data_IF_658255868098
#
_entry.id   IF_658255868098
#
_cell.length_a   1.000
_cell.length_b   1.000
_cell.length_c   1.000
_cell.angle_alpha   90.00
_cell.angle_beta   90.00
_cell.angle_gamma   90.00
#
_symmetry.space_group_name_H-M   'P 1'
#
loop_
_entity.id
_entity.type
_entity.pdbx_description
1 polymer ?
#
# COMPACT_ATOMS: atom_id res chain seq x y z
N UNK A 1 7.07 43.61 -8.96
CA UNK A 1 7.30 42.85 -7.92
C UNK A 1 7.26 41.40 -7.52
N UNK A 2 5.95 41.46 -7.58
CA UNK A 2 5.56 40.02 -6.85
C UNK A 2 5.78 38.66 -8.28
N UNK A 3 5.75 39.20 -9.65
CA UNK A 3 5.90 37.62 -10.54
C UNK A 3 7.14 37.64 -10.38
N UNK A 4 8.24 37.98 -10.24
CA UNK A 4 9.56 37.45 -10.50
C UNK A 4 9.86 36.27 -9.42
N UNK A 5 9.11 36.58 -8.20
CA UNK A 5 9.19 36.08 -6.49
C UNK A 5 8.84 34.43 -7.14
N UNK A 6 7.40 34.62 -7.45
CA UNK A 6 6.46 33.37 -8.29
C UNK A 6 7.48 32.20 -8.90
N UNK A 7 8.00 32.66 -10.17
CA UNK A 7 8.77 32.16 -11.13
C UNK A 7 9.43 31.08 -10.19
N UNK A 8 10.74 31.57 -9.20
CA UNK A 8 11.44 31.35 -8.40
C UNK A 8 10.76 30.05 -7.68
N UNK A 9 10.13 30.16 -6.97
CA UNK A 9 9.57 29.16 -6.21
C UNK A 9 9.10 28.02 -6.86
N UNK A 10 8.39 28.41 -7.84
CA UNK A 10 8.03 27.09 -9.33
C UNK A 10 9.34 26.37 -9.45
N UNK A 11 10.79 27.07 -9.84
CA UNK A 11 11.55 26.27 -10.55
C UNK A 11 12.24 26.00 -9.38
N UNK A 12 12.09 26.56 -8.04
CA UNK A 12 12.74 25.73 -6.83
C UNK A 12 12.11 24.20 -6.27
N UNK A 13 10.75 24.69 -6.70
CA UNK A 13 9.92 23.50 -6.35
C UNK A 13 10.10 21.93 -7.39
N UNK A 14 10.03 22.63 -8.88
CA UNK A 14 10.15 21.42 -9.91
C UNK A 14 11.76 21.15 -9.52
N UNK A 15 13.11 21.95 -8.90
CA UNK A 15 14.66 21.36 -8.91
C UNK A 15 14.03 20.38 -7.79
N UNK A 16 13.18 20.53 -6.91
CA UNK A 16 12.96 19.94 -5.65
C UNK A 16 12.42 18.89 -5.92
N UNK A 17 11.24 17.95 -6.63
CA UNK A 17 10.90 17.36 -7.81
C UNK A 17 11.80 16.43 -8.15
N UNK A 18 12.40 17.05 -9.14
CA UNK A 18 13.65 16.70 -9.90
C UNK A 18 14.55 15.56 -9.19
N UNK A 19 14.87 16.04 -7.82
CA UNK A 19 15.69 15.48 -7.45
C UNK A 19 15.20 14.17 -6.85
N UNK A 20 16.28 13.23 -7.53
CA UNK A 20 15.63 12.35 -7.39
C UNK A 20 14.73 11.18 -7.71
N UNK A 21 14.33 10.30 -6.75
CA UNK A 21 12.78 9.20 -7.34
C UNK A 21 12.00 10.22 -6.54
N UNK A 22 11.57 10.82 -6.49
CA UNK A 22 10.57 11.92 -5.36
C UNK A 22 8.83 11.66 -5.17
N UNK A 23 9.32 11.76 -6.82
CA UNK A 23 7.98 11.63 -7.45
C UNK A 23 7.68 10.15 -7.61
N UNK A 24 7.70 9.47 -7.88
CA UNK A 24 8.02 7.89 -8.02
C UNK A 24 7.26 7.25 -6.16
N UNK A 25 8.08 7.80 -5.77
CA UNK A 25 7.72 7.25 -3.66
C UNK A 25 6.81 8.30 -3.30
N UNK A 26 6.31 9.59 -4.00
CA UNK A 26 5.36 10.15 -3.48
C UNK A 26 3.79 9.07 -4.06
N UNK A 27 4.23 8.92 -5.42
CA UNK A 27 2.76 8.58 -6.36
C UNK A 27 2.79 6.96 -5.81
N UNK A 28 3.74 6.35 -4.84
CA UNK A 28 3.39 4.81 -4.66
C UNK A 28 2.95 5.48 -3.27
N UNK A 29 3.17 5.91 -2.84
CA UNK A 29 2.77 5.89 -1.00
C UNK A 29 1.33 6.32 -1.39
N UNK A 30 0.75 7.51 -2.29
CA UNK A 30 -1.04 8.17 -2.29
C UNK A 30 -1.33 6.31 -2.64
N UNK A 31 -1.24 5.68 -4.10
CA UNK A 31 -1.45 4.67 -4.02
C UNK A 31 -1.65 3.13 -3.54
N UNK A 32 -0.58 3.44 -2.72
CA UNK A 32 -0.55 2.54 -1.76
C UNK A 32 -1.47 2.75 -0.38
N UNK A 33 -1.92 3.78 0.25
CA UNK A 33 -2.33 4.86 1.21
C UNK A 33 -4.07 4.30 0.08
N UNK A 34 -4.40 4.52 -0.78
CA UNK A 34 -5.73 4.19 -1.21
C UNK A 34 -6.20 2.83 -1.71
N UNK A 35 -5.09 2.28 -2.23
CA UNK A 35 -5.38 0.84 -2.09
C UNK A 35 -5.71 0.11 -0.81
N UNK A 36 -4.91 0.36 0.48
CA UNK A 36 -4.77 -0.06 1.68
C UNK A 36 -6.71 0.52 2.26
N UNK A 37 -6.84 1.60 2.31
CA UNK A 37 -8.07 1.98 2.50
C UNK A 37 -9.54 1.27 1.53
N UNK A 38 -9.27 1.09 0.45
CA UNK A 38 -10.44 0.26 -0.33
C UNK A 38 -10.42 -1.43 -0.03
N UNK A 39 -9.56 -2.09 0.35
CA UNK A 39 -9.09 -2.85 1.76
C UNK A 39 -9.72 -2.79 2.46
N UNK A 40 -9.51 -1.80 3.00
CA UNK A 40 -10.16 -1.76 4.59
C UNK A 40 -11.98 -1.44 4.43
N UNK A 41 -12.01 -0.73 3.62
CA UNK A 41 -13.35 -0.42 3.33
C UNK A 41 -14.47 -2.14 2.96
N UNK A 42 -13.96 -2.91 2.08
CA UNK A 42 -14.04 -4.01 1.45
C UNK A 42 -14.77 -4.88 3.24
N UNK A 43 -13.40 -4.71 4.40
CA UNK A 43 -13.52 -6.13 5.29
C UNK A 43 -14.49 -5.27 6.16
N UNK A 44 -14.34 -3.76 6.64
CA UNK A 44 -15.29 -3.06 7.49
C UNK A 44 -16.76 -2.92 6.99
N UNK A 45 -17.02 -3.03 5.84
CA UNK A 45 -18.36 -2.53 5.18
C UNK A 45 -19.29 -3.74 4.70
N UNK A 46 -18.49 -4.94 4.62
CA UNK A 46 -18.68 -6.02 3.86
C UNK A 46 -18.98 -6.96 4.59
N UNK A 47 -17.61 -7.38 4.76
CA UNK A 47 -17.27 -8.82 5.50
C UNK A 47 -17.19 -8.78 7.09
N UNK A 48 -16.84 -7.88 7.86
CA UNK A 48 -17.16 -7.39 9.45
C UNK A 48 -18.63 -7.72 9.41
N UNK A 49 -20.16 -6.74 8.83
CA UNK A 49 -21.25 -7.13 9.01
C UNK A 49 -21.46 -8.59 9.04
N UNK A 50 -21.15 -8.96 8.17
CA UNK A 50 -21.10 -10.78 7.70
C UNK A 50 -20.85 -11.86 9.14
N UNK A 51 -19.91 -11.65 9.17
CA UNK A 51 -19.06 -12.08 10.00
C UNK A 51 -19.99 -11.83 11.51
N UNK A 52 -20.69 -10.88 11.84
CA UNK A 52 -21.39 -10.29 12.87
C UNK A 52 -22.59 -10.15 12.95
N UNK A 53 -23.43 -10.60 11.78
CA UNK A 53 -24.99 -11.38 11.31
C UNK A 53 -25.38 -12.01 12.45
N UNK A 54 -24.53 -13.13 13.48
CA UNK A 54 -25.10 -13.68 13.98
C UNK A 54 -25.25 -13.30 15.75
N UNK A 55 -24.65 -11.79 15.68
CA UNK A 55 -24.73 -11.05 17.01
C UNK A 55 -25.61 -9.97 16.90
N UNK A 56 -26.36 -10.02 15.85
CA UNK A 56 -27.59 -8.65 15.51
C UNK A 56 -26.77 -7.32 15.10
N UNK A 57 -25.60 -7.31 15.39
CA UNK A 57 -24.90 -6.02 15.31
C UNK A 57 -23.86 -5.65 13.64
N UNK A 58 -23.42 -4.64 13.68
CA UNK A 58 -22.41 -4.92 12.26
C UNK A 58 -21.26 -4.49 12.76
N UNK A 59 -21.10 -4.82 14.10
CA UNK A 59 -19.30 -5.22 14.22
C UNK A 59 -19.51 -5.98 15.79
N UNK A 60 -18.67 -6.22 16.61
CA UNK A 60 -18.52 -6.70 18.07
C UNK A 60 -18.48 -5.46 19.16
N UNK A 61 -18.37 -4.16 18.77
CA UNK A 61 -18.12 -3.26 19.43
C UNK A 61 -18.84 -3.11 20.73
N UNK A 62 -20.12 -3.41 20.85
CA UNK A 62 -21.26 -3.50 21.76
C UNK A 62 -21.25 -5.04 22.10
N UNK A 63 -20.91 -6.05 21.41
CA UNK A 63 -21.18 -7.32 21.59
C UNK A 63 -19.98 -7.37 23.13
N UNK A 64 -20.53 -8.21 24.14
CA UNK A 64 -19.58 -8.50 25.17
C UNK A 64 -18.68 -7.08 26.11
N UNK A 65 -19.62 -5.93 26.42
CA UNK A 65 -19.47 -4.82 27.04
C UNK A 65 -19.73 -5.54 29.21
N UNK A 66 -18.80 -5.54 29.59
CA UNK A 66 -18.84 -6.00 31.36
C UNK A 66 -18.59 -4.92 31.60
N UNK A 67 -19.75 -4.62 32.65
CA UNK A 67 -19.68 -3.38 33.82
C UNK A 67 -18.96 -4.01 35.25
N UNK A 68 -17.83 -3.21 35.37
CA UNK A 68 -17.62 -3.53 36.59
C UNK A 68 -17.15 -2.51 37.98
N UNK A 69 -18.15 -1.77 38.44
CA UNK A 69 -18.31 -0.48 38.58
C UNK A 69 -18.93 0.82 37.55
N UNK A 70 -17.90 1.38 37.79
CA UNK A 70 -17.58 2.03 37.04
C UNK A 70 -17.14 2.27 35.71
N UNK A 71 -16.53 1.16 35.72
CA UNK A 71 -15.22 0.58 34.79
C UNK A 71 -16.49 0.15 33.64
N UNK A 72 -15.94 0.37 32.42
CA UNK A 72 -16.33 -0.79 31.06
C UNK A 72 -15.45 -1.09 30.39
N UNK A 73 -15.43 -2.35 30.39
CA UNK A 73 -14.49 -3.49 29.42
C UNK A 73 -14.91 -3.46 28.44
N UNK A 74 -14.98 -3.23 27.29
CA UNK A 74 -14.95 -3.44 26.00
C UNK A 74 -14.59 -4.51 25.14
N UNK A 75 -14.56 -6.03 25.86
CA UNK A 75 -14.36 -6.90 24.92
C UNK A 75 -14.58 -6.99 23.57
N UNK A 76 -15.85 -6.84 23.18
CA UNK A 76 -16.31 -6.75 21.85
C UNK A 76 -15.61 -5.96 21.02
N UNK A 77 -15.19 -4.46 21.65
CA UNK A 77 -14.33 -3.68 20.47
C UNK A 77 -12.73 -4.08 20.22
N UNK A 78 -12.33 -4.91 21.33
CA UNK A 78 -10.66 -5.65 20.92
C UNK A 78 -11.29 -6.58 20.21
N UNK A 79 -12.42 -7.32 20.17
CA UNK A 79 -12.86 -8.33 19.18
C UNK A 79 -13.11 -8.00 17.96
N UNK A 80 -13.67 -6.78 17.65
CA UNK A 80 -13.65 -6.19 16.53
C UNK A 80 -12.50 -6.02 15.44
N UNK A 81 -11.53 -5.47 16.32
CA UNK A 81 -10.17 -5.24 16.00
C UNK A 81 -9.49 -6.35 15.39
N UNK A 82 -9.13 -7.16 16.32
CA UNK A 82 -8.47 -8.95 16.33
C UNK A 82 -9.01 -9.27 14.92
N UNK A 83 -10.32 -9.52 14.51
CA UNK A 83 -11.25 -9.71 13.68
C UNK A 83 -11.00 -9.79 12.21
N UNK A 84 -10.72 -8.03 12.56
CA UNK A 84 -10.74 -6.69 11.09
C UNK A 84 -9.57 -7.21 10.71
N UNK A 85 -8.52 -7.25 11.67
CA UNK A 85 -6.49 -7.61 11.51
C UNK A 85 -6.48 -8.81 10.38
N UNK A 86 -7.24 -9.66 11.09
CA UNK A 86 -6.71 -11.14 10.28
C UNK A 86 -7.75 -11.28 9.11
N UNK A 87 -8.65 -10.50 9.01
CA UNK A 87 -9.32 -10.26 7.86
C UNK A 87 -9.06 -9.48 6.60
N UNK A 88 -8.33 -8.25 6.85
CA UNK A 88 -7.24 -7.39 6.26
C UNK A 88 -6.20 -8.09 5.63
N UNK A 89 -6.06 -8.78 6.62
CA UNK A 89 -4.79 -9.90 6.16
C UNK A 89 -5.06 -10.88 4.83
N UNK A 90 -5.79 -11.55 5.47
CA UNK A 90 -6.52 -12.49 4.57
C UNK A 90 -6.88 -11.87 3.01
N UNK A 91 -8.00 -11.44 2.99
CA UNK A 91 -8.46 -10.38 1.44
C UNK A 91 -6.89 -10.11 1.24
N UNK A 92 -5.80 -9.68 1.75
CA UNK A 92 -4.89 -8.83 0.84
C UNK A 92 -3.79 -10.07 0.14
N UNK A 93 -3.86 -10.68 0.97
CA UNK A 93 -3.45 -12.35 0.44
C UNK A 93 -3.96 -12.78 -0.37
N UNK A 94 -5.26 -13.28 -0.26
CA UNK A 94 -6.06 -13.45 -1.38
C UNK A 94 -6.11 -12.73 -2.91
N UNK A 95 -5.95 -11.37 -2.83
CA UNK A 95 -5.79 -10.24 -4.04
C UNK A 95 -4.13 -10.45 -4.23
N UNK A 96 -3.31 -10.74 -3.62
CA UNK A 96 -2.12 -10.79 -4.07
C UNK A 96 -1.84 -12.34 -4.96
N UNK A 97 -2.34 -13.53 -3.94
CA UNK A 97 -3.01 -14.96 -4.75
C UNK A 97 -3.23 -14.61 -6.17
N UNK A 98 -4.58 -14.48 -6.29
CA UNK A 98 -5.09 -13.86 -7.41
C UNK A 98 -4.58 -13.13 -8.58
N UNK A 99 -3.81 -12.33 -8.47
CA UNK A 99 -2.71 -11.46 -8.82
C UNK A 99 -1.81 -12.16 -9.39
N UNK A 100 -0.80 -12.62 -8.74
CA UNK A 100 0.01 -13.78 -9.43
C UNK A 100 -0.02 -14.54 -9.93
N UNK A 101 -1.37 -15.64 -9.92
CA UNK A 101 -1.82 -16.45 -10.56
C UNK A 101 -1.90 -15.67 -11.95
N UNK A 102 -2.81 -14.55 -12.07
CA UNK A 102 -3.47 -13.85 -12.91
C UNK A 102 -2.30 -13.32 -14.24
N UNK A 103 -1.15 -13.32 -13.84
CA UNK A 103 -0.15 -12.82 -14.53
C UNK A 103 0.82 -13.48 -14.55
N UNK A 104 0.77 -14.52 -13.94
CA UNK A 104 2.26 -15.68 -14.45
C UNK A 104 3.47 -15.09 -13.40
N UNK A 105 3.81 -14.39 -12.68
CA UNK A 105 4.52 -13.66 -12.95
C UNK A 105 4.76 -13.54 -11.15
N UNK A 106 5.67 -13.86 -9.97
CA UNK A 106 5.95 -13.47 -8.55
C UNK A 106 5.73 -11.73 -8.90
N UNK A 107 4.85 -11.02 -8.46
CA UNK A 107 4.64 -9.84 -8.29
C UNK A 107 5.93 -9.30 -7.66
N UNK A 108 7.02 -8.99 -8.12
CA UNK A 108 7.98 -8.39 -7.98
C UNK A 108 7.54 -6.90 -7.43
N UNK A 109 7.99 -6.33 -6.42
CA UNK A 109 7.75 -5.02 -6.35
C UNK A 109 8.02 -3.94 -7.54
N UNK A 110 7.33 -3.07 -8.38
CA UNK A 110 8.15 -2.16 -8.98
C UNK A 110 9.61 -2.00 -8.68
N UNK A 111 10.95 -1.83 -9.35
CA UNK A 111 11.75 -2.12 -9.12
C UNK A 111 11.91 -0.53 -9.12
N UNK A 112 12.65 -0.36 -7.71
CA UNK A 112 13.51 0.98 -7.16
C UNK A 112 14.10 1.50 -8.38
N UNK A 113 14.24 2.69 -8.53
CA UNK A 113 14.68 3.66 -9.47
C UNK A 113 16.52 3.36 -9.64
N UNK A 114 17.38 2.36 -8.37
CA UNK A 114 18.34 2.49 -8.86
C UNK A 114 18.48 0.50 -9.38
N UNK A 115 17.73 -0.07 -8.97
CA UNK A 115 17.48 -1.24 -9.77
C UNK A 115 17.54 -1.39 -11.04
N UNK A 116 16.65 -0.66 -11.60
CA UNK A 116 16.41 0.05 -13.17
C UNK A 116 17.76 0.38 -13.66
N UNK A 117 17.79 1.35 -13.11
CA UNK A 117 19.62 1.19 -13.80
C UNK A 117 20.39 0.19 -13.87
N UNK A 118 20.71 -0.40 -12.54
CA UNK A 118 21.44 -1.28 -12.36
C UNK A 118 21.26 -2.26 -13.27
N UNK A 119 19.97 -2.38 -13.94
CA UNK A 119 19.55 -3.43 -14.67
C UNK A 119 19.80 -3.00 -16.20
N UNK A 120 19.34 -1.71 -16.54
CA UNK A 120 20.03 -1.03 -17.90
C UNK A 120 21.82 -1.20 -18.14
N UNK A 121 22.28 -0.67 -16.86
CA UNK A 121 23.80 -0.45 -16.44
C UNK A 121 24.00 -1.82 -16.76
N UNK A 122 23.79 -3.11 -16.99
CA UNK A 122 24.14 -4.47 -16.83
C UNK A 122 23.84 -5.27 -18.33
N UNK A 123 22.86 -4.91 -18.75
CA UNK A 123 22.40 -4.86 -20.46
C UNK A 123 23.30 -4.42 -21.55
N UNK A 124 23.69 -3.27 -20.90
CA UNK A 124 24.74 -2.66 -21.83
C UNK A 124 26.04 -3.18 -21.92
N UNK A 125 26.82 -3.42 -20.41
CA UNK A 125 27.77 -4.24 -20.19
C UNK A 125 28.11 -5.42 -21.16
N UNK A 126 26.99 -6.31 -20.84
CA UNK A 126 26.58 -7.77 -21.21
C UNK A 126 26.73 -7.28 -23.08
N UNK A 127 26.02 -6.47 -23.62
CA UNK A 127 26.26 -6.16 -24.83
C UNK A 127 27.51 -5.65 -25.27
N UNK A 128 28.38 -4.75 -24.48
CA UNK A 128 29.71 -4.34 -24.85
C UNK A 128 30.79 -5.31 -25.11
N UNK A 129 30.41 -6.39 -24.45
CA UNK A 129 31.10 -7.66 -23.94
C UNK A 129 31.21 -8.21 -24.97
N UNK A 130 30.17 -8.70 -25.67
CA UNK A 130 29.77 -9.20 -27.45
C UNK A 130 30.25 -8.58 -28.25
N UNK A 131 30.51 -7.13 -28.28
CA UNK A 131 31.16 -6.45 -28.72
C UNK A 131 32.31 -6.44 -29.37
N UNK A 132 33.42 -6.83 -28.06
CA UNK A 132 34.56 -6.76 -27.56
C UNK A 132 34.86 -8.43 -28.10
N UNK A 133 34.60 -9.29 -27.98
CA UNK A 133 34.56 -10.90 -28.80
C UNK A 133 34.58 -10.98 -30.18
N UNK A 134 33.78 -10.11 -31.05
CA UNK A 134 33.90 -10.22 -32.27
C UNK A 134 34.99 -9.60 -33.16
N UNK A 135 36.44 -9.39 -32.82
CA UNK A 135 37.20 -8.76 -33.17
C UNK A 135 38.32 -9.23 -32.54
#
# INVERSE_FOLDING_TARGET
MKSVRETMLLKEFRDFINKGNLLAIAVGFVIGGTFAGLVTALVEDVIMPIVAIPFGQPNFDKALILHINDAEIRFGAFLTVAVTFVSISFVLFLMLKAYNKATGSQAAPPPTAEVALLTAIHEELTTIRQQGSAK
#
